data_IF_949110045548
#
_entry.id   IF_949110045548
#
_cell.length_a   1.000
_cell.length_b   1.000
_cell.length_c   1.000
_cell.angle_alpha   90.00
_cell.angle_beta   90.00
_cell.angle_gamma   90.00
#
_symmetry.space_group_name_H-M   'P 1'
#
loop_
_entity.id
_entity.type
_entity.pdbx_description
1 polymer ?
#
# COMPACT_ATOMS: atom_id res chain seq x y z
N UNK A 1 41.00 -12.45 12.12
CA UNK A 1 41.18 -14.39 12.20
C UNK A 1 39.57 -14.77 11.89
N UNK A 2 39.91 -15.20 11.04
CA UNK A 2 38.79 -15.44 9.94
C UNK A 2 37.88 -17.24 10.23
N UNK A 3 36.43 -17.01 10.95
CA UNK A 3 36.33 -18.43 11.36
C UNK A 3 35.26 -18.99 10.06
N UNK A 4 35.99 -19.94 9.06
CA UNK A 4 35.55 -20.56 8.28
C UNK A 4 34.52 -21.69 9.09
N UNK A 5 32.87 -21.32 8.73
CA UNK A 5 31.93 -22.03 9.04
C UNK A 5 31.96 -23.47 8.04
N UNK A 6 31.98 -24.79 7.82
CA UNK A 6 32.06 -25.91 7.12
C UNK A 6 30.38 -26.22 7.01
N UNK A 7 29.71 -26.15 5.56
CA UNK A 7 28.33 -26.91 5.69
C UNK A 7 28.92 -28.31 5.69
N UNK A 8 28.10 -29.34 6.24
CA UNK A 8 28.32 -30.52 6.34
C UNK A 8 27.68 -31.22 5.02
N UNK A 9 28.11 -31.58 4.16
CA UNK A 9 26.90 -32.07 2.97
C UNK A 9 27.04 -33.54 3.38
N UNK A 10 26.37 -34.00 3.49
CA UNK A 10 25.30 -35.39 3.88
C UNK A 10 25.35 -36.15 2.47
N UNK A 11 26.15 -36.97 1.97
CA UNK A 11 26.17 -37.73 1.04
C UNK A 11 25.22 -39.29 1.50
N UNK A 12 24.01 -38.81 1.11
CA UNK A 12 23.52 -40.61 1.38
C UNK A 12 23.89 -41.56 0.14
N UNK A 13 24.78 -42.46 0.50
CA UNK A 13 25.13 -43.76 -0.44
C UNK A 13 23.67 -44.47 -0.15
N UNK A 14 23.18 -44.89 -1.30
CA UNK A 14 22.34 -45.56 -1.70
C UNK A 14 22.74 -46.84 -2.32
N UNK A 15 23.19 -48.31 -1.75
CA UNK A 15 23.30 -49.35 -2.45
C UNK A 15 22.45 -49.82 -2.84
N UNK A 16 22.33 -49.97 -4.51
CA UNK A 16 20.96 -50.91 -4.83
C UNK A 16 21.17 -51.31 -6.22
N UNK A 17 20.94 -52.83 -5.89
CA UNK A 17 21.03 -53.65 -7.21
C UNK A 17 19.99 -53.43 -8.64
N UNK A 18 20.54 -53.63 -9.80
CA UNK A 18 20.49 -52.87 -11.31
C UNK A 18 19.59 -54.70 -11.94
N UNK A 19 18.13 -54.02 -11.32
CA UNK A 19 17.00 -54.57 -12.15
C UNK A 19 15.60 -54.72 -11.80
N UNK A 20 15.33 -53.36 -12.31
CA UNK A 20 13.80 -53.16 -12.73
C UNK A 20 13.65 -51.93 -13.02
N UNK A 21 13.42 -51.55 -14.25
CA UNK A 21 12.94 -50.29 -15.01
C UNK A 21 11.18 -49.84 -14.35
N UNK A 22 11.12 -49.09 -13.27
CA UNK A 22 9.77 -48.79 -13.57
C UNK A 22 9.87 -46.98 -12.94
N UNK A 23 10.07 -46.00 -13.67
CA UNK A 23 9.75 -44.67 -13.58
C UNK A 23 9.61 -44.02 -12.36
N UNK A 24 10.34 -43.40 -12.03
CA UNK A 24 10.58 -42.59 -11.06
C UNK A 24 11.19 -41.29 -11.67
N UNK A 25 10.61 -40.29 -11.91
CA UNK A 25 10.88 -38.98 -12.75
C UNK A 25 10.93 -38.49 -10.82
N UNK A 26 12.01 -38.25 -10.60
CA UNK A 26 12.77 -37.63 -9.28
C UNK A 26 12.79 -36.14 -10.32
N UNK A 27 11.42 -35.49 -9.33
CA UNK A 27 11.17 -34.05 -9.82
C UNK A 27 12.18 -33.71 -8.14
N UNK A 28 13.12 -32.71 -8.53
CA UNK A 28 13.99 -31.78 -8.19
C UNK A 28 12.86 -30.65 -7.99
N UNK A 29 11.91 -30.51 -6.95
CA UNK A 29 11.05 -29.15 -6.88
C UNK A 29 12.07 -28.41 -6.35
N UNK A 30 12.76 -27.56 -7.09
CA UNK A 30 13.52 -26.14 -6.49
C UNK A 30 12.76 -25.41 -5.99
N UNK A 31 12.76 -25.34 -4.63
CA UNK A 31 12.15 -24.00 -3.84
C UNK A 31 12.48 -22.73 -4.18
N UNK A 32 12.56 -22.30 -5.71
CA UNK A 32 12.95 -21.04 -6.24
C UNK A 32 11.52 -20.78 -7.09
N UNK A 33 10.71 -20.98 -6.20
CA UNK A 33 8.76 -20.70 -6.44
C UNK A 33 8.03 -19.96 -5.68
N UNK A 34 8.70 -19.29 -5.25
CA UNK A 34 7.81 -17.81 -4.18
C UNK A 34 8.29 -16.30 -4.39
N UNK A 35 9.24 -15.69 -5.13
CA UNK A 35 9.06 -14.53 -5.02
C UNK A 35 7.77 -14.57 -6.20
N UNK A 36 6.45 -14.82 -6.01
CA UNK A 36 5.36 -13.48 -6.60
C UNK A 36 5.16 -12.41 -5.78
N UNK A 37 5.41 -11.55 -6.87
CA UNK A 37 5.67 -10.19 -6.74
C UNK A 37 5.15 -9.59 -5.56
N UNK A 38 5.59 -9.52 -4.62
CA UNK A 38 4.21 -9.00 -3.51
C UNK A 38 3.78 -7.20 -4.09
N UNK A 39 2.36 -6.89 -3.87
CA UNK A 39 1.65 -5.59 -4.66
C UNK A 39 2.66 -5.02 -3.99
N UNK A 40 2.71 -3.65 -4.66
CA UNK A 40 3.78 -2.32 -3.92
C UNK A 40 2.64 -1.71 -3.18
N UNK A 41 1.38 -1.83 -3.00
CA UNK A 41 0.11 -1.19 -2.44
C UNK A 41 -0.60 -1.86 -2.15
N UNK A 42 -1.79 -2.13 -0.91
CA UNK A 42 -2.90 -2.85 -0.84
C UNK A 42 -3.66 -1.59 -0.66
N UNK A 43 -5.00 -1.11 -1.02
CA UNK A 43 -5.72 -0.10 -0.57
C UNK A 43 -7.01 -0.81 0.08
N UNK A 44 -7.18 -0.04 1.21
CA UNK A 44 -9.05 -0.71 1.21
C UNK A 44 -10.15 -0.18 2.13
N UNK A 45 -11.20 0.39 2.29
CA UNK A 45 -12.07 1.27 2.99
C UNK A 45 -13.11 1.40 3.03
N UNK A 46 -13.92 1.51 3.76
CA UNK A 46 -15.19 2.18 3.65
C UNK A 46 -15.77 3.76 3.71
N UNK A 47 -17.18 4.13 2.66
CA UNK A 47 -17.49 5.12 2.65
C UNK A 47 -18.97 4.63 3.24
N UNK A 48 -19.29 5.76 4.41
CA UNK A 48 -20.48 5.47 5.49
C UNK A 48 -21.01 6.91 4.80
N UNK A 49 -22.22 6.35 3.86
CA UNK A 49 -23.45 7.70 3.70
C UNK A 49 -23.04 8.15 1.98
N UNK A 50 -23.50 9.27 1.34
CA UNK A 50 -23.68 9.53 -0.21
C UNK A 50 -23.82 8.40 -1.09
N UNK A 51 -23.83 8.68 -2.13
CA UNK A 51 -23.90 7.78 -3.25
C UNK A 51 -23.20 6.74 -3.88
N UNK A 52 -22.04 6.67 -3.07
CA UNK A 52 -21.10 5.76 -3.42
C UNK A 52 -20.47 4.85 -1.72
N UNK A 53 -21.67 5.13 -0.76
CA UNK A 53 -21.59 4.24 0.06
C UNK A 53 -20.84 2.78 0.68
N UNK A 54 -20.31 1.87 0.72
CA UNK A 54 -20.10 0.92 0.63
C UNK A 54 -18.54 0.43 0.72
N UNK A 55 -18.04 -0.81 1.13
CA UNK A 55 -16.52 -0.97 0.79
C UNK A 55 -15.67 -0.65 -0.78
N UNK A 56 -14.81 -0.29 -0.33
CA UNK A 56 -13.59 -0.49 -1.45
C UNK A 56 -12.19 -0.96 -1.69
N UNK A 57 -11.77 -1.35 -2.40
CA UNK A 57 -10.22 -1.98 -2.41
C UNK A 57 -9.58 -1.85 -4.07
N UNK A 58 -8.60 -1.96 -3.43
CA UNK A 58 -7.10 -1.77 -4.73
C UNK A 58 -6.00 -2.29 -3.99
N UNK A 59 -5.89 -3.08 -5.30
CA UNK A 59 -4.09 -3.62 -5.20
C UNK A 59 -3.27 -2.83 -6.57
N UNK A 60 -2.16 -2.68 -5.80
CA UNK A 60 -0.94 -2.03 -7.15
C UNK A 60 0.01 -3.12 -7.10
N UNK A 61 0.87 -3.49 -8.38
CA UNK A 61 1.96 -4.18 -8.34
C UNK A 61 3.12 -2.90 -8.06
N UNK A 62 2.85 -2.12 -8.89
CA UNK A 62 3.80 -0.50 -8.48
C UNK A 62 4.37 -0.20 -7.38
N UNK A 63 4.90 0.30 -6.60
CA UNK A 63 4.50 1.31 -5.40
C UNK A 63 4.23 2.55 -5.75
N UNK A 64 2.86 2.96 -4.95
CA UNK A 64 2.37 4.43 -4.98
C UNK A 64 2.45 4.79 -4.00
N UNK A 65 3.04 4.67 -2.58
CA UNK A 65 3.53 5.48 -1.67
C UNK A 65 5.08 6.23 -1.94
N UNK A 66 5.18 7.40 -1.18
CA UNK A 66 6.15 8.04 -1.67
C UNK A 66 6.78 8.73 0.18
N UNK A 67 7.96 9.11 0.13
CA UNK A 67 8.21 9.68 1.06
C UNK A 67 9.04 10.99 0.24
N UNK A 68 9.08 12.30 0.65
CA UNK A 68 9.43 13.28 0.36
C UNK A 68 8.69 14.50 -1.01
N UNK A 69 7.87 13.61 -1.27
CA UNK A 69 7.47 14.40 -2.65
C UNK A 69 6.61 15.86 -2.43
N UNK A 70 6.42 16.05 -1.47
CA UNK A 70 5.70 17.54 -1.14
C UNK A 70 6.75 18.09 0.06
N UNK A 71 7.64 17.96 0.49
CA UNK A 71 8.88 18.49 1.12
C UNK A 71 9.80 17.23 1.87
N UNK A 72 10.29 17.65 2.47
CA UNK A 72 11.93 16.39 2.96
C UNK A 72 10.93 15.33 4.15
N UNK A 73 9.90 15.46 4.81
CA UNK A 73 9.48 15.06 5.60
C UNK A 73 8.01 14.81 5.52
N UNK A 74 7.36 14.90 4.15
CA UNK A 74 6.65 14.17 3.77
C UNK A 74 6.11 12.98 3.19
N UNK A 75 4.73 12.32 4.11
CA UNK A 75 4.88 10.83 3.18
C UNK A 75 3.54 10.75 2.13
N UNK A 76 3.57 10.32 1.58
CA UNK A 76 1.89 9.88 0.55
C UNK A 76 1.55 8.59 -0.21
N UNK A 77 0.81 9.23 -0.64
CA UNK A 77 -0.24 7.59 -1.80
C UNK A 77 -1.06 8.36 -2.81
N UNK A 78 -0.27 7.92 -4.26
CA UNK A 78 -0.93 7.90 -5.29
C UNK A 78 -1.06 6.80 -6.34
N UNK A 79 -2.64 6.58 -5.78
CA UNK A 79 -3.08 5.40 -6.49
C UNK A 79 -4.31 5.93 -7.81
N UNK A 80 -4.10 5.87 -8.73
CA UNK A 80 -5.01 6.19 -9.88
C UNK A 80 -5.05 5.19 -11.16
N UNK A 81 -6.23 4.87 -11.35
CA UNK A 81 -6.37 3.76 -12.53
C UNK A 81 -7.76 4.25 -13.36
N UNK A 82 -7.78 4.12 -14.54
CA UNK A 82 -8.69 4.82 -15.72
C UNK A 82 -9.49 3.68 -16.16
N UNK A 83 -10.85 3.24 -16.98
CA UNK A 83 -11.29 2.62 -17.27
C UNK A 83 -12.84 1.88 -16.34
N UNK A 84 -12.61 2.97 -14.87
CA UNK A 84 -13.69 2.42 -14.30
C UNK A 84 -14.64 2.99 -14.17
N UNK A 85 -16.05 2.02 -13.97
CA UNK A 85 -17.54 2.60 -14.23
C UNK A 85 -17.48 3.16 -12.78
N UNK A 86 -19.11 3.97 -13.23
CA UNK A 86 -18.95 5.65 -12.37
C UNK A 86 -19.22 4.65 -10.32
N UNK A 87 -19.39 4.05 -10.59
CA UNK A 87 -19.66 3.14 -8.75
C UNK A 87 -18.33 2.34 -8.63
N UNK A 88 -17.41 2.51 -9.22
CA UNK A 88 -16.33 1.36 -9.10
C UNK A 88 -14.98 2.62 -8.56
N UNK A 89 -14.33 2.17 -7.72
CA UNK A 89 -13.12 2.63 -6.82
C UNK A 89 -11.85 3.19 -7.89
N UNK A 90 -11.77 4.56 -8.40
CA UNK A 90 -10.79 4.44 -9.33
C UNK A 90 -9.69 5.55 -9.06
N UNK A 91 -9.65 5.93 -7.86
CA UNK A 91 -8.27 6.84 -6.99
C UNK A 91 -8.34 7.27 -5.66
N UNK A 92 -7.37 7.11 -5.17
CA UNK A 92 -6.95 7.61 -3.98
C UNK A 92 -5.72 8.37 -3.80
N UNK A 93 -5.37 9.83 -3.49
CA UNK A 93 -5.22 10.77 -3.12
C UNK A 93 -4.72 10.56 -1.61
N UNK A 94 -3.08 10.22 -0.79
CA UNK A 94 -3.36 10.75 0.15
C UNK A 94 -1.97 12.01 0.56
N UNK A 95 -1.88 12.87 1.38
CA UNK A 95 -0.66 13.86 1.64
C UNK A 95 -0.55 14.23 3.23
N UNK A 96 0.68 13.63 3.47
CA UNK A 96 1.31 14.28 5.47
C UNK A 96 2.33 14.74 4.87
N UNK A 97 1.67 16.11 5.68
CA UNK A 97 3.34 16.98 5.81
C UNK A 97 4.59 16.40 6.21
N UNK A 98 4.03 15.76 7.82
CA UNK A 98 4.82 15.37 8.94
C UNK A 98 4.67 14.12 9.01
N UNK A 99 5.13 13.62 8.42
CA UNK A 99 5.13 11.63 8.56
C UNK A 99 5.51 11.57 10.12
N UNK A 100 6.81 11.76 10.86
CA UNK A 100 6.92 11.67 12.20
C UNK A 100 5.56 11.78 13.21
N UNK A 101 5.01 13.36 12.86
CA UNK A 101 3.78 13.73 13.52
C UNK A 101 2.54 12.01 13.60
N UNK A 102 2.86 12.06 12.07
CA UNK A 102 1.82 10.53 11.64
C UNK A 102 1.96 9.36 12.05
N UNK A 103 3.30 9.16 12.75
CA UNK A 103 3.50 7.82 13.73
C UNK A 103 2.95 7.73 14.86
N UNK A 104 2.92 9.24 15.54
CA UNK A 104 2.06 9.00 16.42
C UNK A 104 0.06 9.33 16.93
N UNK A 105 -0.24 9.63 15.77
CA UNK A 105 -1.31 9.78 15.16
C UNK A 105 -1.39 11.66 14.79
N UNK A 106 -2.09 12.18 13.90
CA UNK A 106 -2.04 13.56 13.42
C UNK A 106 -3.88 13.64 12.55
N UNK A 107 -4.32 14.56 12.51
CA UNK A 107 -5.70 15.47 12.27
C UNK A 107 -4.77 16.21 11.09
N UNK A 108 -3.60 16.31 10.55
CA UNK A 108 -3.10 17.32 9.47
C UNK A 108 -2.75 16.24 8.24
N UNK A 109 -3.51 16.20 7.56
CA UNK A 109 -3.60 15.27 6.64
C UNK A 109 -4.69 15.63 5.30
N UNK A 110 -4.46 15.52 4.55
CA UNK A 110 -5.08 15.34 2.41
C UNK A 110 -5.97 14.13 2.51
N UNK A 111 -6.43 13.67 2.12
CA UNK A 111 -7.15 12.63 1.81
C UNK A 111 -8.04 12.15 0.47
N UNK A 112 -8.09 12.23 -0.45
CA UNK A 112 -8.95 11.93 -1.75
C UNK A 112 -9.55 10.80 -2.57
N UNK A 113 -10.77 10.42 -2.20
CA UNK A 113 -11.14 9.19 -2.60
C UNK A 113 -11.95 9.35 -3.92
N UNK A 114 -11.93 8.87 -5.12
CA UNK A 114 -12.50 8.95 -5.94
C UNK A 114 -13.49 7.70 -6.67
N UNK A 115 -14.31 7.47 -7.46
CA UNK A 115 -15.05 6.84 -7.72
C UNK A 115 -15.00 6.97 -9.57
N UNK A 116 -15.71 6.48 -10.04
CA UNK A 116 -15.65 6.18 -11.86
C UNK A 116 -14.57 7.08 -12.78
N UNK A 117 -15.23 6.79 -13.64
CA UNK A 117 -13.85 7.42 -14.70
C UNK A 117 -13.33 9.02 -14.22
N UNK A 118 -12.21 8.81 -14.75
CA UNK A 118 -11.14 10.12 -14.20
C UNK A 118 -11.81 10.76 -14.51
N UNK A 119 -11.26 12.54 -14.03
CA UNK A 119 -11.66 13.69 -13.95
C UNK A 119 -13.27 13.67 -14.12
N UNK A 120 -14.07 12.95 -13.96
CA UNK A 120 -15.67 12.99 -14.09
C UNK A 120 -16.50 12.29 -12.88
N UNK A 121 -15.33 11.25 -12.24
CA UNK A 121 -15.76 10.83 -11.05
C UNK A 121 -16.33 11.35 -9.86
N UNK A 122 -16.83 10.82 -9.21
CA UNK A 122 -17.88 11.37 -7.74
C UNK A 122 -16.23 11.39 -6.73
N UNK A 123 -16.24 12.54 -6.10
CA UNK A 123 -15.11 12.39 -5.69
C UNK A 123 -15.36 12.75 -3.74
N UNK A 124 -14.69 11.96 -2.92
CA UNK A 124 -14.96 12.15 -1.39
C UNK A 124 -13.35 12.55 -0.77
N UNK A 125 -13.69 13.86 -0.21
CA UNK A 125 -12.39 15.01 0.32
C UNK A 125 -12.31 15.18 1.33
N UNK A 126 -11.21 14.61 2.28
CA UNK A 126 -10.91 15.37 3.57
C UNK A 126 -9.60 15.97 3.95
N UNK A 127 -9.41 17.52 3.72
CA UNK A 127 -8.65 18.01 3.87
C UNK A 127 -8.06 19.11 5.14
N UNK A 128 -7.23 18.43 6.16
CA UNK A 128 -6.99 19.43 7.23
C UNK A 128 -5.18 19.76 6.72
N UNK A 129 -4.83 19.43 5.55
CA UNK A 129 -3.20 19.51 5.46
C UNK A 129 -2.75 21.14 5.50
N UNK A 130 -1.69 21.22 5.76
CA UNK A 130 -1.05 23.15 5.70
C UNK A 130 -0.21 23.08 4.44
N UNK A 131 -0.10 22.12 3.81
CA UNK A 131 -0.14 22.18 2.24
C UNK A 131 -0.51 22.72 1.40
N UNK A 132 -0.05 23.88 0.68
CA UNK A 132 -1.18 24.67 -0.45
C UNK A 132 -1.47 23.87 -1.68
N UNK A 133 -0.55 22.74 -2.14
CA UNK A 133 -1.01 21.21 -2.75
C UNK A 133 -1.84 21.07 -2.85
N UNK A 134 -2.60 20.85 -1.60
CA UNK A 134 -3.48 19.89 -1.20
C UNK A 134 -4.69 20.55 -1.65
N UNK A 135 -4.83 22.39 -1.43
CA UNK A 135 -5.84 23.55 -1.77
C UNK A 135 -6.82 23.48 -0.70
N UNK A 136 -7.83 23.98 -0.58
CA UNK A 136 -8.87 24.44 0.44
C UNK A 136 -8.99 23.50 1.82
N UNK A 137 -9.30 23.67 2.57
CA UNK A 137 -9.45 23.09 4.08
C UNK A 137 -11.05 22.46 4.00
N UNK A 138 -11.36 21.24 3.99
CA UNK A 138 -12.41 20.82 3.66
C UNK A 138 -12.95 19.90 4.74
N UNK A 139 -14.16 19.53 5.35
CA UNK A 139 -14.09 18.45 5.67
C UNK A 139 -13.89 18.60 7.46
N UNK A 140 -14.37 17.59 7.98
CA UNK A 140 -14.04 17.70 9.55
C UNK A 140 -13.83 16.36 10.24
N UNK A 141 -13.00 16.17 11.30
CA UNK A 141 -12.24 15.67 12.09
C UNK A 141 -11.44 14.97 11.26
N UNK A 142 -10.79 13.65 11.81
CA UNK A 142 -10.05 12.29 11.40
C UNK A 142 -8.63 12.40 11.93
N UNK A 143 -8.47 11.40 11.26
CA UNK A 143 -6.51 10.90 12.26
C UNK A 143 -6.54 9.66 11.67
N UNK A 144 -5.31 10.22 11.05
CA UNK A 144 -4.52 9.32 10.46
C UNK A 144 -2.94 8.82 11.32
N UNK A 145 -3.04 7.59 11.12
CA UNK A 145 -1.55 7.40 11.87
C UNK A 145 -0.90 6.53 10.96
N UNK A 146 0.27 6.36 10.86
CA UNK A 146 1.06 5.27 10.47
C UNK A 146 2.18 4.45 11.53
N UNK A 147 1.92 2.98 11.00
CA UNK A 147 2.63 2.15 11.70
C UNK A 147 3.95 1.54 10.87
N UNK A 148 4.89 1.02 11.53
CA UNK A 148 5.86 0.53 10.20
C UNK A 148 6.25 -0.67 10.91
N UNK A 149 6.47 -2.03 9.92
CA UNK A 149 6.68 -3.57 10.06
C UNK A 149 7.43 -3.83 9.48
N UNK A 150 9.07 -3.77 9.54
CA UNK A 150 9.99 -4.17 8.65
C UNK A 150 10.36 -2.77 7.54
N UNK A 151 10.08 -3.29 5.81
CA UNK A 151 10.24 -2.33 4.84
C UNK A 151 8.52 -1.89 4.80
N UNK A 152 7.30 -2.55 4.91
CA UNK A 152 6.15 -1.91 4.97
C UNK A 152 5.73 -0.98 5.88
N UNK A 153 4.31 -0.02 5.21
CA UNK A 153 4.31 1.16 6.34
C UNK A 153 2.53 0.75 6.12
N UNK A 154 1.89 0.15 7.20
CA UNK A 154 0.47 0.47 7.16
C UNK A 154 0.15 1.86 7.68
N UNK A 155 -1.08 2.28 6.97
CA UNK A 155 -1.62 3.75 6.95
C UNK A 155 -2.87 3.14 7.68
N UNK A 156 -3.48 4.04 8.70
CA UNK A 156 -4.86 3.98 9.13
C UNK A 156 -5.65 5.44 8.94
N UNK A 157 -6.63 5.83 8.49
CA UNK A 157 -7.22 6.82 8.13
C UNK A 157 -8.97 6.90 8.73
N UNK A 158 -9.06 7.91 9.35
CA UNK A 158 -10.71 8.13 9.49
C UNK A 158 -10.90 9.88 9.46
N UNK A 159 -11.53 10.10 8.78
CA UNK A 159 -12.37 11.24 8.30
C UNK A 159 -13.48 11.51 8.04
N UNK A 160 -14.24 12.67 7.69
CA UNK A 160 -15.40 12.91 7.67
C UNK A 160 -15.58 14.28 6.50
N UNK A 161 -16.18 14.00 5.26
CA UNK A 161 -16.23 15.16 4.63
C UNK A 161 -17.09 16.13 4.87
N UNK A 162 -17.01 17.27 4.00
CA UNK A 162 -17.98 18.40 4.28
C UNK A 162 -19.29 18.22 4.30
N UNK A 163 -19.46 17.11 2.97
CA UNK A 163 -21.10 16.91 2.78
C UNK A 163 -21.92 15.59 3.82
N UNK A 164 -20.74 15.08 4.68
CA UNK A 164 -21.40 14.37 6.02
C UNK A 164 -20.99 13.04 5.35
N UNK A 165 -20.02 12.53 4.41
CA UNK A 165 -19.81 11.22 4.12
C UNK A 165 -18.56 10.75 4.83
N UNK A 166 -18.28 9.78 5.78
CA UNK A 166 -17.43 9.04 6.13
C UNK A 166 -16.60 8.29 5.71
N UNK A 167 -15.28 8.51 5.85
CA UNK A 167 -14.06 7.67 4.99
C UNK A 167 -13.20 6.85 5.85
N UNK A 168 -13.47 5.72 6.11
CA UNK A 168 -12.22 4.83 6.78
C UNK A 168 -11.32 3.98 5.73
N UNK A 169 -10.00 3.80 5.81
CA UNK A 169 -9.39 3.35 4.79
C UNK A 169 -8.16 2.82 5.60
N UNK A 170 -7.21 2.21 5.16
CA UNK A 170 -6.33 1.60 5.28
C UNK A 170 -5.42 1.17 3.68
N UNK A 171 -4.19 1.76 3.76
CA UNK A 171 -2.89 1.98 3.02
C UNK A 171 -2.20 1.14 3.34
N UNK A 172 -1.60 0.00 2.62
CA UNK A 172 -0.49 -0.63 3.13
C UNK A 172 0.26 -0.82 1.84
N UNK A 173 1.65 0.37 2.60
CA UNK A 173 2.70 -0.05 1.57
C UNK A 173 3.77 -0.94 1.50
N UNK A 174 3.89 -1.52 0.52
CA UNK A 174 4.84 -2.54 1.03
C UNK A 174 6.15 -2.31 0.37
N UNK A 175 6.27 -1.29 -0.72
CA UNK A 175 7.34 -0.57 -1.45
C UNK A 175 6.80 0.93 -1.57
N UNK A 176 7.73 1.79 -1.15
CA UNK A 176 7.86 3.06 -0.87
C UNK A 176 9.12 4.08 -1.81
N UNK A 177 8.65 4.65 -2.56
CA UNK A 177 9.72 5.66 -3.26
C UNK A 177 10.15 7.17 -2.35
N UNK A 178 11.37 6.71 -2.55
CA UNK A 178 11.98 7.73 -1.56
C UNK A 178 12.14 9.01 -2.89
N UNK A 179 11.92 10.30 -2.78
CA UNK A 179 12.07 10.92 -3.72
C UNK A 179 13.52 12.00 -3.40
N UNK A 180 14.82 12.15 -4.28
CA UNK A 180 16.09 12.82 -3.70
C UNK A 180 15.79 14.22 -3.18
N UNK A 181 16.12 14.22 -1.94
CA UNK A 181 15.82 15.51 -1.46
C UNK A 181 16.38 17.15 -2.82
N UNK A 182 15.39 17.74 -2.31
CA UNK A 182 15.85 19.17 -2.90
C UNK A 182 16.65 19.14 -2.23
#
# INVERSE_FOLDING_TARGET
>A
MAKLLLFISSVFLVYGNPSERKKASVMFFSERSLHRNAPGTIISGTLTGGTNAGAFSATSVDPTCSMGLTGPKSFGNQYSVSGKADKEFSSLQLLVDDYEAAKKGTDKFYIKVAFGKRLMGKSYEVNNSDNSIAGKKQGSGGKLTVKESGSSKTVTITGKTADGVVINATIVCNAVVTMPGK
#
